data_IF_841147881592
#
_entry.id   IF_841147881592
#
_cell.length_a   1.000
_cell.length_b   1.000
_cell.length_c   1.000
_cell.angle_alpha   90.00
_cell.angle_beta   90.00
_cell.angle_gamma   90.00
#
_symmetry.space_group_name_H-M   'P 1'
#
loop_
_entity.id
_entity.type
_entity.pdbx_description
1 polymer ?
#
# COMPACT_ATOMS: atom_id res chain seq x y z
N UNK A 1 58.16 18.45 -20.39
CA UNK A 1 57.14 18.93 -19.96
C UNK A 1 55.56 18.44 -20.79
N UNK A 2 55.17 17.51 -20.74
CA UNK A 2 53.55 17.42 -20.75
C UNK A 2 53.04 16.16 -20.67
N UNK A 3 52.66 15.78 -19.68
CA UNK A 3 51.87 14.58 -19.47
C UNK A 3 50.31 14.91 -19.97
N UNK A 4 49.86 14.32 -20.99
CA UNK A 4 48.45 14.41 -20.88
C UNK A 4 47.85 13.15 -20.85
N UNK A 5 46.94 13.73 -19.93
CA UNK A 5 45.95 13.07 -18.77
C UNK A 5 44.48 13.06 -19.35
N UNK A 6 44.18 11.80 -20.44
CA UNK A 6 42.88 11.41 -20.79
C UNK A 6 42.08 11.43 -19.52
N UNK A 7 41.16 11.77 -19.11
CA UNK A 7 40.40 11.87 -18.20
C UNK A 7 38.99 11.21 -19.18
N UNK A 8 38.57 9.95 -19.15
CA UNK A 8 38.00 9.17 -19.66
C UNK A 8 37.01 9.59 -18.42
N UNK A 9 35.54 10.67 -18.93
CA UNK A 9 34.55 10.61 -18.41
C UNK A 9 33.96 9.48 -18.78
N UNK A 10 33.26 8.79 -17.72
CA UNK A 10 32.07 7.73 -17.13
C UNK A 10 30.72 8.61 -17.32
N UNK A 11 30.21 8.64 -18.64
CA UNK A 11 28.65 9.07 -18.43
C UNK A 11 28.26 7.81 -17.54
N UNK A 12 28.06 7.75 -16.48
CA UNK A 12 27.12 7.11 -15.86
C UNK A 12 25.91 7.68 -15.79
N UNK A 13 24.59 6.95 -16.58
CA UNK A 13 23.46 7.52 -16.50
C UNK A 13 22.99 6.88 -15.29
N UNK A 14 22.78 7.70 -14.32
CA UNK A 14 21.70 8.04 -13.57
C UNK A 14 20.74 7.96 -13.40
N UNK A 15 20.19 6.47 -13.40
CA UNK A 15 18.34 6.12 -13.68
C UNK A 15 18.17 7.23 -12.46
N UNK A 16 16.67 7.78 -12.37
CA UNK A 16 16.29 8.51 -11.05
C UNK A 16 16.22 7.44 -10.10
N UNK A 17 16.57 7.41 -8.81
CA UNK A 17 16.22 7.07 -7.68
C UNK A 17 15.04 5.94 -7.77
N UNK A 18 14.10 7.17 -7.85
CA UNK A 18 12.41 6.42 -8.06
C UNK A 18 11.94 5.68 -8.87
N UNK A 19 12.72 5.48 -9.98
CA UNK A 19 12.96 4.11 -11.11
C UNK A 19 13.16 3.36 -10.54
N UNK A 20 14.30 3.07 -9.71
CA UNK A 20 14.71 1.91 -8.84
C UNK A 20 14.15 1.42 -7.75
N UNK A 21 13.10 2.39 -6.71
CA UNK A 21 12.56 2.03 -6.01
C UNK A 21 11.44 1.34 -6.16
N UNK A 22 10.53 1.87 -7.25
CA UNK A 22 8.95 1.27 -7.69
C UNK A 22 9.65 -0.08 -8.50
N UNK A 23 10.99 -0.84 -9.33
CA UNK A 23 11.50 -1.48 -9.83
C UNK A 23 12.11 -2.71 -8.87
N UNK A 24 12.19 -2.03 -7.42
CA UNK A 24 12.22 -2.91 -6.09
C UNK A 24 11.11 -3.53 -5.37
N UNK A 25 10.29 -2.76 -5.32
CA UNK A 25 8.93 -3.13 -4.73
C UNK A 25 8.58 -4.52 -5.59
N UNK A 26 8.66 -4.25 -6.84
CA UNK A 26 7.89 -5.15 -7.93
C UNK A 26 8.63 -6.55 -7.46
N UNK A 27 9.81 -6.91 -6.77
CA UNK A 27 9.92 -8.15 -6.04
C UNK A 27 9.48 -8.40 -5.00
N UNK A 28 8.50 -7.76 -4.38
CA UNK A 28 7.37 -8.07 -3.15
C UNK A 28 6.40 -9.19 -3.99
N UNK A 29 5.74 -8.59 -5.24
CA UNK A 29 4.50 -8.95 -5.99
C UNK A 29 4.81 -10.57 -6.78
N UNK A 30 6.42 -10.66 -6.66
CA UNK A 30 6.22 -11.81 -7.71
C UNK A 30 7.33 -12.75 -6.91
N UNK A 31 7.94 -13.87 -7.55
CA UNK A 31 8.93 -14.97 -7.24
C UNK A 31 8.20 -16.20 -6.34
N UNK A 32 7.21 -16.07 -5.98
CA UNK A 32 6.66 -17.18 -5.01
C UNK A 32 6.38 -18.07 -5.79
N UNK A 33 6.61 -19.29 -5.36
CA UNK A 33 6.59 -20.99 -5.83
C UNK A 33 5.18 -21.28 -5.89
N UNK A 34 5.08 -22.15 -6.73
CA UNK A 34 3.32 -22.25 -6.87
C UNK A 34 2.79 -23.15 -5.76
N UNK A 35 2.73 -23.38 -4.73
CA UNK A 35 2.39 -23.45 -3.55
C UNK A 35 2.10 -22.40 -2.59
N UNK A 36 3.09 -21.43 -2.37
CA UNK A 36 2.97 -20.13 -1.67
C UNK A 36 1.63 -19.23 -2.45
N UNK A 37 1.59 -19.10 -4.41
CA UNK A 37 0.68 -18.72 -4.94
C UNK A 37 -0.21 -18.88 -4.87
N UNK A 38 -0.70 -20.54 -4.24
CA UNK A 38 -1.65 -21.31 -3.99
C UNK A 38 -2.50 -20.68 -2.67
N UNK A 39 -1.62 -20.57 -1.47
CA UNK A 39 -1.91 -20.25 -0.51
C UNK A 39 -3.05 -18.76 -0.49
N UNK A 40 -1.46 -17.83 -1.01
CA UNK A 40 -1.89 -16.38 -1.50
C UNK A 40 -3.53 -16.52 -2.03
N UNK A 41 -3.69 -16.91 -2.97
CA UNK A 41 -4.50 -16.98 -4.11
C UNK A 41 -6.12 -17.99 -3.18
N UNK A 42 -6.17 -18.45 -2.35
CA UNK A 42 -6.90 -19.01 -1.36
C UNK A 42 -7.52 -17.79 -0.36
N UNK A 43 -6.19 -17.16 0.02
CA UNK A 43 -6.60 -16.02 1.21
C UNK A 43 -7.54 -14.71 0.24
N UNK A 44 -6.70 -14.34 -0.90
CA UNK A 44 -7.81 -13.39 -1.77
C UNK A 44 -9.10 -13.99 -2.12
N UNK A 45 -9.33 -15.39 -2.04
CA UNK A 45 -11.18 -16.15 -2.75
C UNK A 45 -11.40 -16.07 -1.26
N UNK A 46 -11.08 -16.10 -0.05
CA UNK A 46 -11.75 -16.39 1.13
C UNK A 46 -11.47 -14.85 2.93
N UNK A 47 -10.96 -14.28 2.15
CA UNK A 47 -10.83 -13.04 3.06
C UNK A 47 -12.09 -12.36 3.07
N UNK A 48 -12.85 -12.30 3.97
CA UNK A 48 -13.93 -11.57 4.67
C UNK A 48 -13.64 -10.59 5.32
N UNK A 49 -14.15 -9.03 5.29
CA UNK A 49 -13.92 -7.95 5.97
C UNK A 49 -14.06 -8.19 7.37
N UNK A 50 -14.98 -8.84 7.96
CA UNK A 50 -14.83 -9.60 9.38
C UNK A 50 -13.71 -9.94 9.87
N UNK A 51 -12.58 -10.41 9.12
CA UNK A 51 -11.75 -11.56 9.28
C UNK A 51 -10.46 -10.32 9.38
N UNK A 52 -10.43 -8.33 9.40
CA UNK A 52 -9.48 -8.36 9.86
C UNK A 52 -9.29 -7.55 11.31
N UNK A 53 -9.72 -8.45 12.46
CA UNK A 53 -9.52 -8.48 13.98
C UNK A 53 -8.16 -9.12 13.87
N UNK A 54 -7.64 -8.63 14.67
CA UNK A 54 -6.42 -8.93 14.83
C UNK A 54 -6.19 -10.69 15.75
N UNK A 55 -7.07 -11.12 16.00
CA UNK A 55 -7.19 -12.27 16.47
C UNK A 55 -7.26 -13.66 15.92
N UNK A 56 -7.60 -13.29 14.13
CA UNK A 56 -7.54 -14.03 12.87
C UNK A 56 -6.64 -13.53 11.85
N UNK A 57 -5.58 -13.05 12.53
CA UNK A 57 -4.14 -13.11 11.73
C UNK A 57 -3.68 -14.25 10.73
N UNK A 58 -4.32 -13.74 9.33
CA UNK A 58 -3.87 -14.91 8.68
C UNK A 58 -2.23 -15.43 8.42
N UNK A 59 -1.68 -16.00 9.39
CA UNK A 59 -0.42 -16.24 9.73
C UNK A 59 0.56 -16.82 8.79
N UNK A 60 0.24 -17.83 8.16
CA UNK A 60 0.53 -18.46 6.73
C UNK A 60 1.06 -17.56 5.98
N UNK A 61 0.06 -16.87 5.39
CA UNK A 61 0.10 -15.98 4.74
C UNK A 61 1.46 -14.68 5.04
N UNK A 62 1.25 -14.32 6.16
CA UNK A 62 2.32 -13.68 6.61
C UNK A 62 4.02 -13.86 6.48
N UNK A 63 3.67 -15.15 7.04
CA UNK A 63 5.18 -15.89 6.88
C UNK A 63 5.56 -16.13 5.20
N UNK A 64 4.52 -16.31 4.10
CA UNK A 64 5.13 -16.21 2.85
C UNK A 64 5.50 -15.02 2.46
N UNK A 65 4.55 -13.79 2.81
CA UNK A 65 4.98 -12.49 2.68
C UNK A 65 6.70 -12.04 3.31
N UNK A 66 6.92 -12.53 4.73
CA UNK A 66 7.98 -12.30 5.15
C UNK A 66 9.13 -12.80 4.50
N UNK A 67 9.04 -14.26 4.26
CA UNK A 67 10.00 -15.05 3.57
C UNK A 67 10.25 -14.60 1.99
N UNK A 68 9.50 -13.91 1.87
CA UNK A 68 9.38 -12.98 0.04
C UNK A 68 10.63 -11.91 -0.05
N UNK A 69 9.68 -11.26 1.41
CA UNK A 69 10.58 -9.60 1.55
C UNK A 69 11.96 -9.70 2.52
N UNK A 70 12.24 -11.04 2.94
CA UNK A 70 13.78 -11.29 3.51
C UNK A 70 14.44 -11.77 2.19
N UNK A 71 13.87 -12.38 1.24
CA UNK A 71 14.88 -13.08 -0.07
C UNK A 71 14.89 -11.52 -0.86
N UNK A 72 14.08 -10.42 -1.17
CA UNK A 72 14.13 -9.31 -2.22
C UNK A 72 15.70 -8.19 -1.36
N UNK A 73 15.08 -8.14 0.24
CA UNK A 73 16.02 -7.77 0.95
C UNK A 73 17.56 -8.17 0.67
N UNK A 74 17.83 -9.61 0.85
CA UNK A 74 18.94 -10.01 0.57
C UNK A 74 19.53 -9.94 -0.89
N UNK A 75 18.67 -9.52 -2.00
CA UNK A 75 18.62 -9.55 -3.22
C UNK A 75 19.36 -7.45 -3.55
N UNK A 76 18.56 -7.01 -2.90
CA UNK A 76 18.74 -5.53 -3.08
C UNK A 76 19.31 -4.99 -2.24
N UNK A 77 19.78 -5.53 -1.23
CA UNK A 77 20.44 -4.52 0.21
C UNK A 77 19.50 -3.81 1.02
N UNK A 78 18.20 -4.32 1.06
CA UNK A 78 17.06 -3.45 1.93
C UNK A 78 17.60 -3.56 3.19
N UNK A 79 17.09 -2.48 4.03
CA UNK A 79 17.27 -2.54 5.50
C UNK A 79 16.17 -3.13 6.04
N UNK A 80 16.06 -3.45 7.39
CA UNK A 80 15.11 -4.73 7.88
C UNK A 80 13.86 -3.09 8.15
N UNK A 81 13.84 -2.33 8.57
CA UNK A 81 12.75 -1.32 8.15
C UNK A 81 11.79 -0.93 6.75
N UNK A 82 12.72 -1.22 5.88
CA UNK A 82 12.35 -1.58 3.98
C UNK A 82 11.65 -2.71 3.93
N UNK A 83 12.31 -3.98 4.69
CA UNK A 83 11.70 -5.09 4.50
C UNK A 83 10.70 -5.52 5.07
N UNK A 84 10.63 -4.57 6.25
CA UNK A 84 8.84 -4.79 7.17
C UNK A 84 8.18 -3.55 6.27
N UNK A 85 8.62 -2.51 5.42
CA UNK A 85 7.31 -1.84 4.64
C UNK A 85 7.05 -2.97 3.49
N UNK A 86 7.66 -3.24 3.10
CA UNK A 86 7.20 -4.01 1.92
C UNK A 86 6.41 -5.34 2.08
N UNK A 87 6.73 -5.67 3.30
CA UNK A 87 5.86 -6.85 3.65
C UNK A 87 4.59 -6.49 4.04
N UNK A 88 4.21 -5.38 4.67
CA UNK A 88 2.82 -4.52 4.72
C UNK A 88 2.34 -4.17 3.52
N UNK A 89 2.89 -3.25 2.78
CA UNK A 89 2.95 -3.07 1.19
C UNK A 89 1.90 -4.19 0.29
N UNK A 90 2.93 -5.20 0.50
CA UNK A 90 2.37 -6.48 -0.13
C UNK A 90 1.02 -7.32 1.02
N UNK A 91 1.16 -7.32 2.21
CA UNK A 91 -0.44 -7.59 2.64
C UNK A 91 -1.21 -6.81 2.46
N UNK A 92 -1.54 -5.36 2.35
CA UNK A 92 -2.33 -4.46 2.07
C UNK A 92 -2.65 -4.50 0.72
N UNK A 93 -2.30 -4.79 -0.34
CA UNK A 93 -2.29 -4.87 -1.49
C UNK A 93 -3.16 -6.24 -1.70
N UNK A 94 -2.36 -7.31 -1.44
CA UNK A 94 -3.52 -8.79 -1.56
C UNK A 94 -4.63 -8.30 -0.92
N UNK A 95 -5.26 -7.89 0.13
CA UNK A 95 -6.58 -7.52 0.78
C UNK A 95 -7.30 -6.45 0.36
N UNK A 96 -6.77 -5.60 -0.30
CA UNK A 96 -6.93 -4.13 -1.08
C UNK A 96 -7.90 -5.04 -2.31
N UNK A 97 -6.90 -6.01 -3.10
CA UNK A 97 -7.36 -6.62 -4.16
C UNK A 97 -8.31 -7.85 -4.46
N UNK A 98 -8.61 -8.54 -2.84
CA UNK A 98 -9.42 -8.90 -2.36
C UNK A 98 -11.04 -8.32 -2.03
N UNK A 99 -11.00 -7.10 -1.51
CA UNK A 99 -12.14 -6.29 -1.10
C UNK A 99 -12.30 -5.91 -2.30
N UNK A 100 -11.37 -5.43 -3.59
CA UNK A 100 -12.15 -4.59 -4.60
C UNK A 100 -12.61 -5.70 -5.33
N UNK A 101 -12.43 -7.21 -5.40
CA UNK A 101 -13.29 -8.23 -6.37
C UNK A 101 -14.23 -8.50 -5.75
N UNK A 102 -14.59 -8.24 -4.57
CA UNK A 102 -15.93 -8.87 -4.24
C UNK A 102 -16.02 -7.63 -4.02
N UNK A 103 -16.66 -6.31 -3.87
CA UNK A 103 -17.07 -5.07 -3.58
C UNK A 103 -16.26 -4.20 -4.77
N UNK A 104 -17.29 -4.29 -6.27
CA UNK A 104 -16.80 -3.70 -7.60
C UNK A 104 -17.24 -2.21 -7.10
N UNK A 105 -18.22 -2.03 -6.44
CA UNK A 105 -19.01 -0.77 -5.95
C UNK A 105 -18.12 0.13 -5.10
N UNK A 106 -17.61 -0.63 -4.03
CA UNK A 106 -16.77 0.38 -3.26
C UNK A 106 -15.37 1.07 -4.12
N UNK A 107 -14.37 -0.31 -5.18
CA UNK A 107 -13.41 0.48 -5.80
C UNK A 107 -14.15 1.36 -6.60
N UNK A 108 -15.23 1.79 -7.40
CA UNK A 108 -15.98 2.92 -7.51
C UNK A 108 -16.02 4.03 -7.07
N UNK A 109 -16.36 4.20 -5.53
CA UNK A 109 -15.91 4.98 -4.63
C UNK A 109 -14.06 5.44 -4.67
N UNK A 110 -13.86 4.40 -4.75
CA UNK A 110 -11.88 4.60 -4.27
C UNK A 110 -11.65 5.27 -5.93
N UNK A 111 -11.99 4.90 -6.64
CA UNK A 111 -11.20 5.84 -7.95
C UNK A 111 -12.35 7.46 -8.39
N UNK A 112 -13.04 7.04 -7.74
CA UNK A 112 -13.93 8.85 -7.39
C UNK A 112 -13.00 9.52 -6.66
N UNK A 113 -12.73 9.31 -5.56
CA UNK A 113 -12.08 10.07 -4.42
C UNK A 113 -10.95 9.91 -5.20
N UNK A 114 -10.03 9.55 -5.62
CA UNK A 114 -8.84 9.81 -6.98
C UNK A 114 -8.74 10.68 -7.30
N UNK A 115 -9.83 10.38 -8.54
CA UNK A 115 -9.99 11.09 -9.84
C UNK A 115 -10.67 12.65 -10.10
N UNK A 116 -11.91 12.65 -8.93
CA UNK A 116 -12.98 13.61 -8.83
C UNK A 116 -12.64 14.57 -7.53
N UNK A 117 -12.19 13.97 -6.52
CA UNK A 117 -12.01 15.49 -5.96
C UNK A 117 -11.17 16.05 -6.40
N UNK A 118 -11.32 17.76 -5.82
CA UNK A 118 -10.44 18.51 -6.29
C UNK A 118 -8.56 18.32 -5.17
N UNK A 119 -7.74 18.82 -5.91
CA UNK A 119 -6.29 18.32 -5.30
C UNK A 119 -6.47 18.31 -3.74
N UNK A 120 -6.65 20.07 -3.49
CA UNK A 120 -6.46 19.95 -1.74
C UNK A 120 -7.50 19.16 -1.00
N UNK A 121 -8.26 18.76 -1.34
CA UNK A 121 -9.40 18.20 -0.67
C UNK A 121 -8.78 16.33 -0.70
N UNK A 122 -8.25 15.98 -2.02
CA UNK A 122 -7.72 14.66 -1.71
C UNK A 122 -6.45 14.89 -1.21
N UNK A 123 -5.76 15.68 -1.29
CA UNK A 123 -4.63 15.32 -0.34
C UNK A 123 -4.91 15.27 1.30
N UNK A 124 -5.95 16.21 1.40
CA UNK A 124 -6.58 16.18 2.89
C UNK A 124 -7.09 14.52 3.22
N UNK A 125 -7.59 14.48 2.25
CA UNK A 125 -8.54 12.70 2.53
C UNK A 125 -7.00 11.72 2.83
N UNK A 126 -6.83 11.64 2.09
CA UNK A 126 -5.31 10.69 2.25
C UNK A 126 -4.70 10.91 3.19
N UNK A 127 -3.97 12.22 3.60
CA UNK A 127 -3.40 12.47 4.91
C UNK A 127 -4.28 12.07 6.14
N UNK A 128 -5.97 12.47 5.90
CA UNK A 128 -6.31 11.73 7.43
C UNK A 128 -6.54 10.22 7.64
N UNK A 129 -6.37 9.54 6.22
CA UNK A 129 -6.44 8.06 6.37
C UNK A 129 -5.28 7.66 6.40
N UNK A 130 -4.79 7.83 6.02
CA UNK A 130 -3.13 7.31 6.36
C UNK A 130 -2.71 7.78 7.56
N UNK A 131 -2.60 8.42 8.74
CA UNK A 131 -2.43 8.73 9.84
C UNK A 131 -3.77 7.97 10.70
N UNK A 132 -4.91 7.87 9.67
CA UNK A 132 -6.36 7.04 10.94
C UNK A 132 -5.72 5.33 11.05
N UNK A 133 -4.59 4.81 9.98
CA UNK A 133 -4.34 3.69 9.86
C UNK A 133 -3.35 3.34 11.10
N UNK A 134 -2.81 4.34 11.87
CA UNK A 134 -1.60 4.79 12.63
C UNK A 134 -0.51 4.56 12.75
N UNK A 135 -0.08 3.92 10.78
CA UNK A 135 1.33 4.18 10.22
C UNK A 135 2.02 5.00 10.23
N UNK A 136 1.24 6.76 10.26
CA UNK A 136 1.53 7.92 9.99
C UNK A 136 2.69 8.53 11.67
N UNK A 137 2.88 7.46 12.69
CA UNK A 137 2.65 7.53 14.19
C UNK A 137 2.18 8.28 15.01
N UNK A 138 2.45 8.52 16.02
CA UNK A 138 1.53 9.40 16.75
C UNK A 138 1.25 10.80 17.03
N UNK A 139 2.07 11.07 16.07
CA UNK A 139 1.89 12.63 16.07
C UNK A 139 0.26 13.26 15.39
N UNK A 140 -0.21 12.34 14.47
CA UNK A 140 -1.22 13.24 13.70
C UNK A 140 -2.70 11.79 14.10
N UNK A 141 -3.86 12.81 15.16
CA UNK A 141 -4.70 11.72 15.76
C UNK A 141 -6.10 12.39 14.52
N UNK A 142 -6.52 11.65 13.93
CA UNK A 142 -7.72 12.33 13.07
C UNK A 142 -8.98 13.27 13.91
N UNK A 143 -9.68 14.65 13.87
CA UNK A 143 -10.64 15.04 14.81
C UNK A 143 -11.82 14.12 14.36
N UNK A 144 -12.88 14.35 15.02
CA UNK A 144 -14.21 14.22 14.70
C UNK A 144 -14.64 15.06 13.44
N UNK A 145 -14.14 16.43 13.25
CA UNK A 145 -14.33 17.19 11.89
C UNK A 145 -13.95 16.14 10.77
N UNK A 146 -12.60 15.79 11.04
CA UNK A 146 -11.79 14.94 9.68
C UNK A 146 -12.63 13.29 9.38
N UNK A 147 -12.99 12.80 10.45
CA UNK A 147 -13.99 11.71 10.43
C UNK A 147 -15.29 12.22 9.70
N UNK A 148 -15.52 12.93 10.02
CA UNK A 148 -16.93 13.76 9.40
C UNK A 148 -16.69 13.95 7.94
N UNK A 149 -15.69 14.70 7.23
CA UNK A 149 -14.76 15.01 6.24
C UNK A 149 -15.09 13.18 5.45
N UNK A 150 -14.38 12.88 6.18
CA UNK A 150 -14.60 11.35 5.44
C UNK A 150 -15.63 11.07 5.03
N UNK A 151 -16.41 10.89 5.79
CA UNK A 151 -18.20 10.17 6.03
C UNK A 151 -18.82 11.34 4.74
N UNK A 152 -18.46 12.28 4.97
CA UNK A 152 -19.42 12.92 3.70
C UNK A 152 -18.55 13.18 2.12
N UNK A 153 -17.39 12.75 2.10
CA UNK A 153 -17.04 12.18 1.38
C UNK A 153 -16.96 10.81 0.07
N UNK A 154 -17.60 10.25 1.28
CA UNK A 154 -17.76 8.75 0.88
C UNK A 154 -19.81 8.96 0.46
N UNK A 155 -20.01 9.50 1.37
CA UNK A 155 -21.76 9.54 1.12
C UNK A 155 -21.99 10.39 -0.29
N UNK A 156 -20.74 11.33 -0.82
CA UNK A 156 -20.67 11.86 -1.87
C UNK A 156 -20.82 11.48 -3.29
N UNK A 157 -19.63 10.46 -3.03
CA UNK A 157 -19.43 9.18 -4.28
C UNK A 157 -20.53 8.46 -4.56
N UNK A 158 -21.22 7.83 -3.47
CA UNK A 158 -21.97 7.21 -3.11
C UNK A 158 -23.32 7.13 -2.14
N UNK A 159 -24.30 8.04 -2.66
CA UNK A 159 -25.47 8.52 -2.18
C UNK A 159 -26.45 7.29 -1.70
N UNK A 160 -26.63 7.66 -0.42
CA UNK A 160 -27.61 6.45 -0.04
C UNK A 160 -27.34 4.66 0.50
N UNK A 161 -25.99 4.95 0.15
CA UNK A 161 -24.87 3.54 0.92
C UNK A 161 -25.40 3.25 2.30
N UNK A 162 -25.53 2.06 2.36
CA UNK A 162 -25.98 1.37 3.83
C UNK A 162 -24.90 1.39 4.33
N UNK A 163 -24.95 1.28 5.87
CA UNK A 163 -23.92 0.65 7.02
C UNK A 163 -22.86 -0.19 6.66
N UNK A 164 -23.08 -1.13 5.92
CA UNK A 164 -22.30 -1.97 5.25
C UNK A 164 -21.33 -2.11 4.42
N UNK A 165 -21.71 -1.15 3.28
CA UNK A 165 -21.44 -0.81 2.22
C UNK A 165 -20.55 0.41 2.59
N UNK A 166 -20.88 1.25 3.80
CA UNK A 166 -19.35 2.26 4.16
C UNK A 166 -18.51 1.33 4.73
N UNK A 167 -18.76 0.42 5.58
CA UNK A 167 -18.06 -0.31 6.62
C UNK A 167 -16.92 -0.99 5.38
N UNK A 168 -17.32 -1.60 4.04
CA UNK A 168 -16.75 -1.96 3.05
C UNK A 168 -15.93 -1.38 1.95
N UNK A 169 -16.01 0.06 1.81
CA UNK A 169 -15.38 0.73 1.31
C UNK A 169 -14.38 1.54 2.06
N UNK A 170 -14.61 1.89 3.35
CA UNK A 170 -13.79 1.98 4.51
C UNK A 170 -12.50 1.63 4.18
N UNK A 171 -13.02 -0.22 4.45
CA UNK A 171 -11.86 -1.00 4.57
C UNK A 171 -10.62 -0.70 3.40
N UNK A 172 -11.30 -0.48 2.12
CA UNK A 172 -10.91 -0.72 0.95
C UNK A 172 -9.71 0.88 1.23
N UNK A 173 -10.30 1.73 1.62
CA UNK A 173 -9.86 2.82 1.81
C UNK A 173 -8.64 3.03 2.65
N UNK A 174 -8.84 1.97 3.73
CA UNK A 174 -7.85 1.64 4.57
C UNK A 174 -6.71 1.28 4.04
N UNK A 175 -7.12 -0.19 3.49
CA UNK A 175 -6.14 -0.67 2.72
C UNK A 175 -5.12 0.12 1.53
N UNK A 176 -5.89 1.18 0.52
CA UNK A 176 -5.00 1.73 -0.05
C UNK A 176 -4.40 2.81 0.99
N UNK A 177 -4.74 3.43 1.98
CA UNK A 177 -3.95 4.19 2.22
C UNK A 177 -2.66 3.93 3.06
N UNK A 178 -3.25 2.54 3.26
CA UNK A 178 -1.27 1.31 3.78
C UNK A 178 -0.61 1.58 3.09
N UNK A 179 -1.23 1.42 1.28
CA UNK A 179 -0.62 0.75 0.12
C UNK A 179 0.32 2.36 0.10
N UNK A 180 -0.36 3.49 0.15
CA UNK A 180 0.71 4.79 -0.04
C UNK A 180 1.35 5.31 1.06
N UNK A 181 1.35 4.67 2.28
CA UNK A 181 1.75 5.22 3.10
C UNK A 181 3.47 4.44 3.06
N UNK A 182 3.25 2.83 2.68
CA UNK A 182 4.13 1.97 2.68
C UNK A 182 5.20 1.91 1.69
N UNK A 183 4.44 2.71 0.79
CA UNK A 183 5.15 2.71 -0.92
C UNK A 183 6.04 4.38 -0.46
N UNK A 184 5.58 5.02 0.09
CA UNK A 184 6.41 6.40 0.68
C UNK A 184 7.22 5.80 1.47
N UNK A 185 6.98 5.72 2.66
CA UNK A 185 8.33 4.87 3.58
C UNK A 185 9.08 4.06 2.97
N UNK A 186 8.79 3.21 2.11
CA UNK A 186 9.93 2.55 1.79
C UNK A 186 10.81 3.26 0.42
N UNK A 187 10.43 4.72 -0.25
CA UNK A 187 11.08 5.48 -1.31
C UNK A 187 11.82 6.08 -0.20
N UNK A 188 11.99 5.98 0.80
CA UNK A 188 12.63 7.22 1.63
C UNK A 188 13.88 6.20 2.59
N UNK A 189 13.99 5.04 2.67
CA UNK A 189 14.90 4.46 2.99
C UNK A 189 15.90 3.93 1.90
#
# INVERSE_FOLDING_TARGET
MKYFWASLALAGSALPASAQVADQLDCIATGYSAEQKAVLDAYVAAFEISDMDIKDRPLEVLAIIDERALECASEYGWSEEASEAAGLYQFSDLTADSIAQKHPEAKVVLDKIDTELPDAERERFWSIMTSATGAAGTEFQPTNADFMFIGTTILRFSPGISEDEQNIVGSLIGMEALLRHTEATFSEL
#
